data_IF_055433458788
#
_entry.id   IF_055433458788
#
_cell.length_a   1.000
_cell.length_b   1.000
_cell.length_c   1.000
_cell.angle_alpha   90.00
_cell.angle_beta   90.00
_cell.angle_gamma   90.00
#
_symmetry.space_group_name_H-M   'P 1'
#
loop_
_entity.id
_entity.type
_entity.pdbx_description
1 polymer ?
#
# COMPACT_ATOMS: atom_id res chain seq x y z
N UNK A 1 -48.07 12.52 11.54
CA UNK A 1 -46.74 13.20 11.69
C UNK A 1 -45.69 11.43 11.37
N UNK A 2 -45.42 11.76 10.80
CA UNK A 2 -44.61 10.09 10.22
C UNK A 2 -43.40 10.15 10.62
N UNK A 3 -43.17 9.52 11.69
CA UNK A 3 -41.33 9.37 12.15
C UNK A 3 -40.92 8.66 10.79
N UNK A 4 -39.70 9.18 10.89
CA UNK A 4 -38.32 8.47 10.06
C UNK A 4 -37.60 7.01 10.74
N UNK A 5 -37.10 6.32 10.48
CA UNK A 5 -36.68 5.43 10.89
C UNK A 5 -34.71 5.53 10.68
N UNK A 6 -33.88 6.09 11.60
CA UNK A 6 -32.94 6.01 11.35
C UNK A 6 -32.25 5.01 11.06
N UNK A 7 -31.91 4.79 9.85
CA UNK A 7 -31.01 3.85 9.27
C UNK A 7 -29.05 4.20 9.51
N UNK A 8 -28.74 4.10 10.53
CA UNK A 8 -27.65 3.83 11.34
C UNK A 8 -26.95 2.95 11.00
N UNK A 9 -26.48 2.83 9.42
CA UNK A 9 -25.78 1.64 8.75
C UNK A 9 -24.62 1.80 9.43
N UNK A 10 -24.31 0.35 9.15
CA UNK A 10 -23.47 0.19 9.95
C UNK A 10 -21.35 0.49 9.94
N UNK A 11 -20.93 1.72 10.56
CA UNK A 11 -19.37 2.00 10.04
C UNK A 11 -18.34 0.70 10.71
N UNK A 12 -18.90 -0.16 10.96
CA UNK A 12 -17.89 -1.12 11.59
C UNK A 12 -16.75 -1.90 10.54
N UNK A 13 -17.40 -2.07 9.21
CA UNK A 13 -16.21 -2.37 8.09
C UNK A 13 -15.73 -1.45 6.94
N UNK A 14 -15.20 -0.42 7.50
CA UNK A 14 -14.33 0.60 6.84
C UNK A 14 -12.92 0.12 7.60
N UNK A 15 -13.05 0.11 9.06
CA UNK A 15 -11.76 0.15 9.64
C UNK A 15 -10.91 -0.96 9.12
N UNK A 16 -11.63 -2.51 8.94
CA UNK A 16 -11.12 -3.63 8.68
C UNK A 16 -10.44 -3.49 7.28
N UNK A 17 -10.64 -2.76 6.59
CA UNK A 17 -10.96 -2.57 5.14
C UNK A 17 -8.99 -1.65 5.06
N UNK A 18 -9.42 -0.90 5.63
CA UNK A 18 -7.78 -0.14 5.91
C UNK A 18 -6.75 -0.90 6.44
N UNK A 19 -7.05 -1.54 7.58
CA UNK A 19 -5.84 -2.23 8.40
C UNK A 19 -5.61 -3.83 7.12
N UNK A 20 -6.33 -3.99 6.55
CA UNK A 20 -5.59 -4.86 5.38
C UNK A 20 -5.06 -4.00 4.24
N UNK A 21 -5.31 -2.35 4.18
CA UNK A 21 -4.41 -1.66 2.97
C UNK A 21 -2.73 -0.92 4.02
N UNK A 22 -2.83 -1.32 5.16
CA UNK A 22 -1.32 -0.76 5.89
C UNK A 22 -0.87 -2.44 6.40
N UNK A 23 0.24 -2.57 5.80
CA UNK A 23 1.08 -3.54 5.71
C UNK A 23 1.97 -3.16 7.31
N UNK A 24 2.11 -4.68 7.92
CA UNK A 24 2.44 -5.08 9.63
C UNK A 24 4.01 -4.65 9.47
N UNK A 25 4.46 -4.27 10.25
CA UNK A 25 5.85 -4.58 10.35
C UNK A 25 6.52 -5.35 9.97
N UNK A 26 5.61 -7.37 10.69
CA UNK A 26 6.27 -8.23 10.13
C UNK A 26 6.27 -8.30 8.07
N UNK A 27 5.27 -7.92 7.65
CA UNK A 27 5.35 -7.81 6.06
C UNK A 27 6.26 -7.21 5.95
N UNK A 28 6.48 -5.46 6.30
CA UNK A 28 7.77 -4.72 6.01
C UNK A 28 8.98 -5.38 5.96
N UNK A 29 9.09 -5.80 7.12
CA UNK A 29 10.65 -6.75 7.21
C UNK A 29 10.69 -8.09 6.20
N UNK A 30 9.92 -8.15 5.82
CA UNK A 30 9.77 -9.22 4.92
C UNK A 30 10.12 -8.64 3.46
N UNK A 31 9.70 -7.89 3.15
CA UNK A 31 9.38 -6.78 2.08
C UNK A 31 10.96 -6.01 1.87
N UNK A 32 11.33 -5.56 3.00
CA UNK A 32 12.63 -5.52 2.74
C UNK A 32 14.16 -6.15 2.70
N UNK A 33 13.72 -7.21 3.22
CA UNK A 33 14.69 -8.84 3.36
C UNK A 33 14.54 -9.24 2.51
N UNK A 34 13.24 -8.93 1.27
CA UNK A 34 13.08 -9.80 0.04
C UNK A 34 14.24 -8.86 -1.00
N UNK A 35 13.65 -7.54 -1.00
CA UNK A 35 14.35 -5.92 -1.42
C UNK A 35 16.13 -6.37 -1.39
N UNK A 36 16.68 -6.39 -0.17
CA UNK A 36 17.81 -6.69 0.10
C UNK A 36 18.74 -7.78 -1.00
N UNK A 37 17.59 -9.05 -0.87
CA UNK A 37 18.60 -10.26 -1.83
C UNK A 37 18.73 -9.65 -3.13
N UNK A 38 17.27 -8.81 -3.46
CA UNK A 38 17.62 -8.25 -5.39
C UNK A 38 18.67 -8.17 -5.77
N UNK A 39 19.20 -7.85 -6.95
CA UNK A 39 20.35 -7.11 -7.35
C UNK A 39 19.88 -5.41 -7.86
N UNK A 40 20.42 -4.54 -8.26
CA UNK A 40 20.05 -3.41 -8.56
C UNK A 40 18.21 -3.39 -9.66
N UNK A 41 19.12 -3.87 -10.80
CA UNK A 41 18.20 -4.26 -11.75
C UNK A 41 16.92 -4.77 -11.03
N UNK A 42 16.55 -6.06 -10.83
CA UNK A 42 15.43 -6.31 -10.07
C UNK A 42 14.97 -5.27 -8.90
N UNK A 43 15.54 -4.53 -8.31
CA UNK A 43 15.12 -3.58 -7.39
C UNK A 43 14.15 -2.15 -8.29
N UNK A 44 14.85 -1.69 -9.16
CA UNK A 44 14.21 -0.83 -10.62
C UNK A 44 12.99 -1.39 -10.78
N UNK A 45 13.16 -2.40 -11.49
CA UNK A 45 11.81 -3.66 -12.04
C UNK A 45 10.35 -3.83 -10.94
N UNK A 46 11.41 -3.95 -9.74
CA UNK A 46 9.70 -3.61 -8.56
C UNK A 46 9.30 -2.13 -8.45
N UNK A 47 10.67 -1.04 -8.42
CA UNK A 47 9.73 -0.10 -8.38
C UNK A 47 8.98 0.64 -9.30
N UNK A 48 9.25 -0.01 -10.82
CA UNK A 48 7.96 0.63 -12.21
C UNK A 48 6.65 -0.51 -11.92
N UNK A 49 7.09 -1.39 -11.19
CA UNK A 49 5.87 -1.78 -10.82
C UNK A 49 4.92 -1.34 -9.99
N UNK A 50 5.72 -1.23 -8.78
CA UNK A 50 5.06 -0.56 -7.66
C UNK A 50 4.39 1.47 -7.96
N UNK A 51 5.29 1.50 -9.05
CA UNK A 51 4.86 3.07 -9.57
C UNK A 51 3.58 2.75 -10.63
N UNK A 52 3.66 1.83 -11.19
CA UNK A 52 2.26 1.38 -12.21
C UNK A 52 1.20 1.79 -10.98
N UNK A 53 1.00 0.51 -10.20
CA UNK A 53 0.22 0.28 -8.89
C UNK A 53 -0.24 1.67 -8.45
N UNK A 54 0.51 2.74 -8.14
CA UNK A 54 0.27 4.39 -7.39
C UNK A 54 0.09 5.03 -8.43
N UNK A 55 -0.24 4.54 -9.89
CA UNK A 55 -0.61 5.90 -10.57
C UNK A 55 -1.90 6.15 -10.15
N UNK A 56 -2.63 7.11 -10.30
CA UNK A 56 -3.98 7.73 -10.05
C UNK A 56 -4.54 7.53 -11.65
N UNK A 57 -4.98 6.22 -11.52
CA UNK A 57 -5.87 5.98 -12.68
C UNK A 57 -7.65 5.96 -12.26
N UNK A 58 -8.50 7.31 -13.21
CA UNK A 58 -9.86 7.51 -13.34
C UNK A 58 -10.07 8.22 -11.26
N UNK A 59 -9.25 8.92 -11.23
CA UNK A 59 -9.23 9.71 -9.73
C UNK A 59 -9.19 8.95 -8.57
N UNK A 60 -8.39 7.42 -8.90
CA UNK A 60 -8.73 6.59 -7.57
C UNK A 60 -7.30 6.61 -6.59
N UNK A 61 -7.11 6.96 -5.33
CA UNK A 61 -6.16 7.13 -4.72
C UNK A 61 -5.65 5.92 -4.59
N UNK A 62 -4.38 5.63 -4.85
CA UNK A 62 -3.56 4.38 -4.33
C UNK A 62 -3.92 3.92 -3.15
N UNK A 63 -3.97 2.43 -3.28
CA UNK A 63 -4.07 1.76 -1.71
C UNK A 63 -2.30 2.41 -0.62
N UNK A 64 -2.69 1.72 0.53
CA UNK A 64 -1.75 2.44 1.46
C UNK A 64 -0.75 1.59 1.38
N UNK A 65 -0.83 0.34 1.02
CA UNK A 65 -0.06 -0.45 0.66
C UNK A 65 0.58 -0.48 -0.18
N UNK A 66 0.67 -0.30 -1.06
CA UNK A 66 0.80 0.10 -2.80
C UNK A 66 2.33 1.09 -2.29
N UNK A 67 1.76 1.86 -2.05
CA UNK A 67 2.47 3.50 -1.17
C UNK A 67 3.57 3.00 -0.48
N UNK A 68 3.58 2.25 0.48
CA UNK A 68 4.67 1.86 1.10
C UNK A 68 5.86 1.12 0.68
N UNK A 69 4.81 -0.07 -0.42
CA UNK A 69 5.95 -0.74 -1.28
C UNK A 69 6.78 -0.14 -2.04
N UNK A 70 6.59 1.11 -2.87
CA UNK A 70 6.96 1.85 -3.56
C UNK A 70 8.27 2.79 -2.71
N UNK A 71 8.02 3.35 -1.45
CA UNK A 71 8.99 3.70 -0.84
C UNK A 71 9.89 2.85 -0.32
N UNK A 72 9.42 2.07 0.35
CA UNK A 72 10.61 0.14 0.52
C UNK A 72 11.56 0.29 -0.72
N UNK A 73 10.89 0.24 -1.46
CA UNK A 73 11.82 -0.06 -2.83
C UNK A 73 12.64 0.80 -3.50
N UNK A 74 12.27 2.37 -3.35
CA UNK A 74 12.51 3.31 -3.16
C UNK A 74 14.09 3.82 -2.21
N UNK A 75 13.72 3.12 -1.21
CA UNK A 75 14.84 3.58 0.18
C UNK A 75 15.63 2.71 -0.16
N UNK A 76 15.43 1.70 -0.50
CA UNK A 76 16.31 0.40 -0.63
C UNK A 76 17.30 0.84 -1.84
N UNK A 77 16.64 1.29 -3.12
CA UNK A 77 17.48 1.76 -4.59
C UNK A 77 18.80 2.61 -4.17
N UNK A 78 17.79 3.58 -3.22
CA UNK A 78 18.87 4.84 -2.46
C UNK A 78 19.65 4.07 -1.79
N UNK A 79 20.10 3.35 -0.74
CA UNK A 79 21.02 3.11 -0.01
C UNK A 79 22.13 2.46 -0.42
N UNK A 80 21.78 2.04 -2.27
CA UNK A 80 22.80 1.49 -3.22
C UNK A 80 23.35 2.49 -3.83
N UNK A 81 22.91 3.59 -4.12
CA UNK A 81 23.58 4.82 -5.20
C UNK A 81 24.83 5.10 -4.17
#
# INVERSE_FOLDING_TARGET
MARRPDLRNGVHGVDDLRKQEIMSPDDLKQLRSSLSRLGRSAALQAYHTAYARCRMVNDRVPSARSIQELVQVWKQLWKRR
#
